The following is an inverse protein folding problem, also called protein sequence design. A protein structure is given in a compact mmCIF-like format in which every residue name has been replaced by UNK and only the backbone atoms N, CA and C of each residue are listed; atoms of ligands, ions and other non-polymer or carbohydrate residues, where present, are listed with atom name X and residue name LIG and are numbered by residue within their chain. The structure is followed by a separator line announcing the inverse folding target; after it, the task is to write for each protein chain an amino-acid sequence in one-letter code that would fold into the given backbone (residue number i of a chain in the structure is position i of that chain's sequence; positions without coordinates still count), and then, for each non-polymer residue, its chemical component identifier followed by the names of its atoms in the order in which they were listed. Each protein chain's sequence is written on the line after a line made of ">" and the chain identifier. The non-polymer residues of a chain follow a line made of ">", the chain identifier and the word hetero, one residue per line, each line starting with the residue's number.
data_IF_875429928802
#
_entry.id   IF_875429928802
#
_cell.length_a   1.000
_cell.length_b   1.000
_cell.length_c   1.000
_cell.angle_alpha   90.00
_cell.angle_beta   90.00
_cell.angle_gamma   90.00
#
_symmetry.space_group_name_H-M   'P 1'
#
loop_
_entity.id
_entity.type
_entity.pdbx_description
1 polymer ?
#
# COMPACT_ATOMS: atom_id res chain seq x y z
N UNK A 1 -6.53 -7.37 -11.75
CA UNK A 1 -6.32 -8.75 -9.99
C UNK A 1 -7.65 -8.18 -9.41
N UNK A 2 -8.45 -8.66 -8.60
CA UNK A 2 -9.41 -8.32 -7.61
C UNK A 2 -8.84 -9.00 -6.55
N UNK A 3 -9.14 -8.06 -5.18
CA UNK A 3 -8.67 -7.98 -3.97
C UNK A 3 -9.11 -9.35 -3.40
N UNK A 4 -10.05 -10.22 -3.30
CA UNK A 4 -10.39 -11.57 -3.62
C UNK A 4 -8.89 -12.49 -4.48
N UNK A 5 -8.59 -11.99 -5.30
CA UNK A 5 -7.56 -12.98 -5.98
C UNK A 5 -6.19 -12.49 -4.96
N UNK A 6 -6.08 -11.76 -4.27
CA UNK A 6 -4.84 -11.21 -3.64
C UNK A 6 -4.19 -12.88 -2.40
N UNK A 7 -2.78 -13.09 -2.95
CA UNK A 7 -2.16 -13.63 -2.47
C UNK A 7 -0.41 -13.40 -2.18
N UNK A 8 0.11 -13.97 -1.02
CA UNK A 8 1.56 -13.57 -0.82
C UNK A 8 1.84 -12.59 -0.62
N UNK A 9 2.69 -11.74 -0.72
CA UNK A 9 3.16 -10.55 -0.72
C UNK A 9 2.32 -9.81 -1.11
N UNK A 10 1.63 -9.28 -1.97
CA UNK A 10 0.23 -8.49 -2.47
C UNK A 10 -0.97 -8.58 -1.19
N UNK A 11 -1.29 -10.03 -0.89
CA UNK A 11 -2.08 -9.81 0.17
C UNK A 11 -1.51 -8.91 1.60
N UNK A 12 -0.25 -9.11 1.24
CA UNK A 12 0.11 -8.53 3.08
C UNK A 12 0.43 -7.20 3.14
N UNK A 13 0.48 -6.44 2.00
CA UNK A 13 0.80 -5.11 1.34
C UNK A 13 -1.12 -4.61 1.68
N UNK A 14 -1.72 -4.96 1.27
CA UNK A 14 -2.82 -5.05 0.84
C UNK A 14 -3.62 -5.17 1.98
N UNK A 15 -3.38 -5.84 3.16
CA UNK A 15 -3.87 -5.80 4.88
C UNK A 15 -3.13 -4.89 5.30
N UNK A 16 -1.42 -4.58 5.50
CA UNK A 16 -0.42 -3.76 6.09
C UNK A 16 -1.37 -2.47 5.84
N UNK A 17 -1.29 -1.71 4.39
CA UNK A 17 -2.55 -0.40 3.93
C UNK A 17 -3.54 -0.44 4.97
N UNK A 18 -4.89 -1.41 4.62
CA UNK A 18 -6.04 -1.26 5.40
C UNK A 18 -5.74 -1.45 7.35
N UNK A 19 -4.88 -2.00 7.33
CA UNK A 19 -4.83 -1.66 8.70
C UNK A 19 -3.95 -0.43 9.43
N UNK A 20 -3.28 -0.03 8.75
CA UNK A 20 -2.77 1.41 8.89
C UNK A 20 -3.55 2.33 8.74
N UNK A 21 -4.69 2.58 7.30
CA UNK A 21 -5.65 3.28 7.68
C UNK A 21 -6.73 3.74 8.47
N UNK A 22 -7.28 2.07 9.21
CA UNK A 22 -8.02 2.30 10.26
C UNK A 22 -7.48 3.27 11.26
N UNK A 23 -6.29 2.80 11.33
CA UNK A 23 -5.41 2.77 12.94
C UNK A 23 -4.62 4.84 13.40
N UNK A 24 -3.92 5.25 11.89
CA UNK A 24 -3.31 5.92 11.54
C UNK A 24 -3.20 7.00 10.78
N UNK A 25 -4.13 6.17 9.69
CA UNK A 25 -4.03 6.85 8.12
C UNK A 25 -3.28 6.11 7.43
N UNK A 26 -3.22 6.66 5.85
CA UNK A 26 -2.45 6.57 4.65
C UNK A 26 -0.45 6.21 4.96
N UNK A 27 -0.26 5.00 5.08
CA UNK A 27 1.02 4.72 5.31
C UNK A 27 1.59 4.96 4.50
N UNK A 28 3.59 5.29 4.77
CA UNK A 28 4.41 5.28 3.74
C UNK A 28 5.11 3.90 3.37
N UNK A 29 5.82 3.90 2.54
CA UNK A 29 6.19 2.73 1.96
C UNK A 29 7.54 1.58 3.16
N UNK A 30 8.04 2.52 3.98
CA UNK A 30 9.05 2.01 5.00
C UNK A 30 7.73 1.39 5.87
N UNK A 31 6.45 1.69 6.32
CA UNK A 31 5.78 1.51 7.37
C UNK A 31 4.88 0.05 6.72
N UNK A 32 4.65 0.38 5.73
CA UNK A 32 3.79 -0.88 4.67
C UNK A 32 4.77 -2.20 4.39
N UNK A 33 6.09 -1.87 4.30
CA UNK A 33 7.56 -2.87 4.04
C UNK A 33 7.37 -3.63 5.90
N UNK A 34 7.27 -2.86 6.82
CA UNK A 34 7.62 -3.01 8.07
C UNK A 34 6.30 -4.00 8.20
N UNK A 35 5.60 -3.21 7.63
CA UNK A 35 3.92 -4.41 8.76
C UNK A 35 3.72 -5.49 8.30
N UNK A 36 4.15 -5.56 6.51
CA UNK A 36 4.20 -6.72 5.51
C UNK A 36 5.35 -7.83 6.08
N UNK A 37 6.07 -7.17 6.78
CA UNK A 37 7.22 -8.30 6.91
C UNK A 37 8.18 -8.68 5.65
N UNK A 38 8.27 -7.45 4.69
CA UNK A 38 8.76 -7.72 3.52
C UNK A 38 10.21 -6.52 3.66
N UNK A 39 11.11 -6.98 3.03
CA UNK A 39 11.88 -5.96 2.55
C UNK A 39 11.65 -4.70 1.66
N UNK A 40 12.09 -3.27 1.65
CA UNK A 40 12.05 -2.20 1.21
C UNK A 40 11.58 -2.60 -0.65
N UNK A 41 11.83 -3.48 -1.14
CA UNK A 41 12.35 -4.20 -2.65
C UNK A 41 11.10 -4.22 -3.14
N UNK A 42 10.77 -5.95 -2.18
CA UNK A 42 9.67 -6.52 -2.52
C UNK A 42 8.24 -5.50 -1.97
N UNK A 43 8.07 -4.65 -0.79
CA UNK A 43 7.22 -3.88 -0.88
C UNK A 43 6.95 -2.67 -1.70
N UNK A 44 7.67 -2.38 -2.33
CA UNK A 44 7.87 -1.83 -3.68
C UNK A 44 7.07 -1.99 -4.80
N UNK A 45 7.81 -3.44 -4.99
CA UNK A 45 7.17 -4.06 -6.31
C UNK A 45 5.34 -4.63 -5.74
N UNK A 46 5.22 -5.05 -4.60
CA UNK A 46 4.00 -5.19 -4.44
C UNK A 46 3.23 -4.76 -4.81
N UNK A 47 3.27 -2.84 -3.73
CA UNK A 47 2.93 -2.04 -4.12
C UNK A 47 2.28 -1.47 -5.45
N UNK A 48 3.40 -1.20 -6.30
CA UNK A 48 3.62 -0.88 -7.99
C UNK A 48 2.70 -1.78 -8.30
N UNK A 49 2.47 -3.20 -8.28
CA UNK A 49 1.40 -4.45 -8.68
C UNK A 49 -0.11 -3.85 -8.41
N UNK A 50 -0.05 -3.46 -7.27
CA UNK A 50 -1.75 -3.09 -6.38
C UNK A 50 -2.09 -1.53 -7.55
N UNK A 51 -1.35 -0.56 -7.21
CA UNK A 51 -1.48 0.02 -7.79
C UNK A 51 -1.41 0.30 -9.42
N UNK A 52 -0.81 -0.40 -10.53
CA UNK A 52 -1.11 -0.36 -11.70
C UNK A 52 -2.34 -1.90 -12.26
N UNK A 53 -2.77 -2.24 -11.09
CA UNK A 53 -4.28 -3.39 -11.25
C UNK A 53 -5.34 -2.67 -11.78
N UNK A 54 -5.60 -3.29 -12.48
CA UNK A 54 -7.05 -3.41 -13.04
C UNK A 54 -8.01 -4.17 -12.61
N UNK A 55 -9.31 -3.22 -11.73
CA UNK A 55 -9.04 -2.17 -11.13
C UNK A 55 -8.10 -1.94 -10.16
N UNK A 56 -7.86 -0.66 -10.24
CA UNK A 56 -6.78 0.31 -9.36
C UNK A 56 -7.38 -0.45 -7.57
N UNK A 57 -6.02 -1.17 -6.98
CA UNK A 57 -6.48 -1.93 -5.76
C UNK A 57 -5.81 -0.68 -4.94
N UNK A 58 -4.63 -0.01 -5.06
CA UNK A 58 -3.94 0.99 -3.79
C UNK A 58 -3.90 2.57 -5.31
N UNK A 59 -3.97 3.55 -4.25
CA UNK A 59 -3.46 4.97 -5.08
C UNK A 59 -2.32 5.02 -4.21
N UNK A 60 -1.44 5.97 -5.04
CA UNK A 60 -0.52 6.88 -4.61
C UNK A 60 -0.78 8.70 -4.36
N UNK A 61 -0.72 8.81 -3.29
CA UNK A 61 -0.87 9.94 -2.47
C UNK A 61 0.18 10.66 -2.31
N UNK A 62 0.98 11.76 -3.31
CA UNK A 62 1.82 12.98 -2.71
C UNK A 62 2.00 13.39 -1.53
N UNK A 63 2.88 12.57 -0.23
CA UNK A 63 3.49 13.57 0.48
C UNK A 63 3.40 15.30 0.99
N UNK A 64 2.54 15.79 1.44
CA UNK A 64 2.47 16.79 1.50
C UNK A 64 2.75 17.52 3.23
N UNK A 65 3.96 16.42 4.05
CA UNK A 65 4.55 17.07 5.26
C UNK A 65 5.66 18.09 5.27
N UNK A 66 6.12 18.02 5.84
CA UNK A 66 7.17 19.31 6.14
C UNK A 66 8.43 18.42 5.84
N UNK A 67 8.69 17.38 6.05
CA UNK A 67 9.30 16.64 5.81
C UNK A 67 9.08 16.02 4.61
N UNK A 68 9.92 15.21 3.36
CA UNK A 68 9.80 15.00 2.21
C UNK A 68 10.23 12.89 2.76
N UNK A 69 9.06 12.45 3.23
CA UNK A 69 9.15 11.04 3.21
C UNK A 69 8.35 10.18 2.14
N UNK A 70 8.60 11.08 1.06
CA UNK A 70 7.74 10.19 -0.64
C UNK A 70 5.83 10.30 -0.26
N UNK A 71 5.53 9.90 -1.27
CA UNK A 71 4.35 9.35 -0.75
C UNK A 71 3.62 8.89 0.06
N UNK A 72 2.66 8.67 0.43
CA UNK A 72 1.56 7.66 1.03
C UNK A 72 0.98 7.08 0.36
N UNK A 73 0.29 5.19 0.75
CA UNK A 73 -0.24 4.80 0.08
C UNK A 73 -1.79 4.52 0.49
N UNK A 74 -2.66 4.45 -0.23
CA UNK A 74 -4.35 4.01 0.40
C UNK A 74 -4.82 3.52 -0.37
N UNK A 75 -6.14 2.48 -0.32
CA UNK A 75 -6.79 2.26 -0.90
C UNK A 75 -7.89 2.84 -1.51
N UNK A 76 -8.07 1.67 -2.93
CA UNK A 76 -8.42 2.70 -3.78
C UNK A 76 -10.03 2.43 -3.44
N UNK A 77 -11.66 3.79 -3.38
CA UNK A 77 -12.26 3.47 -3.19
C UNK A 77 -12.68 2.20 -3.74
N UNK A 78 -13.63 1.00 -2.60
CA UNK A 78 -14.63 -0.08 -3.35
C UNK A 78 -15.98 0.55 -3.30
N UNK A 79 -16.48 1.08 -4.76
CA UNK A 79 -17.70 1.00 -5.30
C UNK A 79 -18.57 0.28 -4.74
#
# INVERSE_FOLDING_TARGET
>A
MRVEDLSGEDAAVYRAVAEAEVGVGAPHLQDIARAAGLDLERARAAVHRLWHSEPKILHEVPGAGPTDLGPTYELAPRT
#
